data_IF_288524036004
#
_entry.id   IF_288524036004
#
_cell.length_a   1.000
_cell.length_b   1.000
_cell.length_c   1.000
_cell.angle_alpha   90.00
_cell.angle_beta   90.00
_cell.angle_gamma   90.00
#
_symmetry.space_group_name_H-M   'P 1'
#
loop_
_entity.id
_entity.type
_entity.pdbx_description
1 polymer ?
#
# COMPACT_ATOMS: atom_id res chain seq x y z
N UNK A 1 46.97 -53.41 -23.79
CA UNK A 1 45.52 -53.27 -23.35
C UNK A 1 45.71 -51.88 -23.14
N UNK A 2 44.86 -51.33 -23.49
CA UNK A 2 44.80 -49.95 -23.31
C UNK A 2 43.68 -49.44 -22.75
N UNK A 3 43.69 -49.56 -21.46
CA UNK A 3 42.43 -48.81 -20.50
C UNK A 3 41.79 -47.14 -20.81
N UNK A 4 40.40 -47.41 -21.72
CA UNK A 4 40.16 -45.60 -21.66
C UNK A 4 39.43 -45.39 -20.57
N UNK A 5 39.88 -44.33 -20.28
CA UNK A 5 38.42 -43.76 -18.64
C UNK A 5 37.91 -43.13 -19.29
N UNK A 6 36.66 -43.13 -19.56
CA UNK A 6 35.38 -42.46 -19.77
C UNK A 6 34.99 -41.93 -18.66
N UNK A 7 35.70 -40.01 -18.93
CA UNK A 7 35.14 -39.39 -18.09
C UNK A 7 33.77 -38.73 -18.16
N UNK A 8 33.17 -38.80 -16.91
CA UNK A 8 31.67 -38.34 -17.10
C UNK A 8 31.56 -36.93 -16.58
N UNK A 9 31.38 -36.02 -17.34
CA UNK A 9 31.36 -34.84 -17.27
C UNK A 9 29.75 -34.22 -16.56
N UNK A 10 29.72 -34.35 -15.71
CA UNK A 10 28.27 -34.16 -15.17
C UNK A 10 28.04 -32.67 -14.89
N UNK A 11 26.65 -31.95 -16.10
CA UNK A 11 26.56 -30.84 -16.13
C UNK A 11 26.01 -30.23 -15.06
N UNK A 12 26.84 -29.45 -13.62
CA UNK A 12 26.45 -28.58 -12.89
C UNK A 12 25.09 -27.92 -12.97
N UNK A 13 23.78 -27.94 -13.44
CA UNK A 13 22.74 -27.10 -13.36
C UNK A 13 22.88 -26.54 -11.87
N UNK A 14 23.16 -25.62 -12.26
CA UNK A 14 23.27 -24.07 -11.52
C UNK A 14 21.21 -23.55 -11.63
N UNK A 15 21.14 -24.22 -10.39
CA UNK A 15 19.88 -23.75 -10.35
C UNK A 15 19.92 -22.35 -9.98
N UNK A 16 19.58 -21.01 -10.79
CA UNK A 16 19.29 -20.20 -10.61
C UNK A 16 17.89 -19.77 -10.09
N UNK A 17 17.92 -19.91 -8.90
CA UNK A 17 16.79 -19.97 -7.83
C UNK A 17 16.35 -18.21 -8.39
N UNK A 18 15.19 -18.12 -9.81
CA UNK A 18 15.09 -16.78 -9.38
C UNK A 18 13.66 -16.30 -8.40
N UNK A 19 14.64 -15.42 -8.34
CA UNK A 19 13.98 -15.07 -6.29
C UNK A 19 12.68 -13.89 -7.26
N UNK A 20 11.36 -14.67 -7.48
CA UNK A 20 10.47 -14.24 -7.61
C UNK A 20 10.74 -12.92 -6.79
N UNK A 21 9.82 -12.08 -7.20
CA UNK A 21 9.92 -10.65 -6.08
C UNK A 21 8.79 -10.91 -5.13
N UNK A 22 8.80 -10.80 -3.80
CA UNK A 22 7.62 -11.09 -3.13
C UNK A 22 7.29 -10.12 -2.38
N UNK A 23 7.67 -8.99 -2.81
CA UNK A 23 6.93 -7.49 -2.78
C UNK A 23 6.04 -6.71 -3.82
N UNK A 24 5.22 -6.14 -3.02
CA UNK A 24 4.61 -5.48 -3.88
C UNK A 24 4.36 -3.75 -3.15
N UNK A 25 5.72 -3.00 -4.32
CA UNK A 25 5.91 -1.41 -4.15
C UNK A 25 4.97 -0.39 -4.59
N UNK A 26 4.59 0.32 -3.95
CA UNK A 26 3.94 1.88 -4.30
C UNK A 26 4.55 2.97 -3.83
N UNK A 27 4.52 4.17 -5.27
CA UNK A 27 4.84 5.09 -4.82
C UNK A 27 3.86 5.93 -4.83
N UNK A 28 3.79 7.24 -3.78
CA UNK A 28 2.74 7.85 -3.64
C UNK A 28 3.46 9.53 -3.96
N UNK A 29 2.65 10.32 -4.72
CA UNK A 29 2.88 11.62 -4.57
C UNK A 29 1.79 12.22 -4.59
N UNK A 30 1.62 13.67 -3.18
CA UNK A 30 0.87 14.23 -3.10
C UNK A 30 0.57 15.37 -4.05
N UNK A 31 -0.24 15.76 -4.98
CA UNK A 31 -0.71 16.91 -5.55
C UNK A 31 -1.51 18.31 -5.63
N UNK A 32 -0.75 19.32 -4.95
CA UNK A 32 -1.70 20.38 -4.64
C UNK A 32 -2.11 20.98 -5.77
N UNK A 33 -3.01 21.37 -6.00
CA UNK A 33 -3.64 22.12 -7.40
C UNK A 33 -3.04 23.87 -7.27
N UNK A 34 -2.60 24.06 -8.27
CA UNK A 34 -2.53 25.32 -8.08
C UNK A 34 -4.09 26.10 -8.21
N UNK A 35 -4.60 27.47 -7.87
CA UNK A 35 -5.68 27.59 -7.64
C UNK A 35 -6.46 28.15 -9.12
N UNK A 36 -7.79 27.42 -9.11
CA UNK A 36 -8.56 27.76 -10.63
C UNK A 36 -7.73 26.72 -12.09
N UNK A 37 -6.67 25.94 -11.80
CA UNK A 37 -5.84 24.85 -12.62
C UNK A 37 -6.41 23.70 -12.10
N UNK A 38 -7.47 22.86 -11.68
CA UNK A 38 -7.60 21.52 -10.72
C UNK A 38 -8.11 21.04 -11.95
N UNK A 39 -8.88 21.46 -12.93
CA UNK A 39 -8.99 20.61 -14.44
C UNK A 39 -7.94 20.19 -14.94
N UNK A 40 -7.04 21.57 -14.95
CA UNK A 40 -5.75 20.94 -16.10
C UNK A 40 -4.68 19.99 -15.57
N UNK A 41 -4.52 20.21 -13.97
CA UNK A 41 -3.81 19.12 -13.19
C UNK A 41 -4.25 17.56 -13.81
N UNK A 42 -5.62 17.73 -13.37
CA UNK A 42 -6.40 16.03 -13.53
C UNK A 42 -5.93 15.75 -15.02
N UNK A 43 -6.55 16.82 -15.85
CA UNK A 43 -5.85 15.88 -17.28
C UNK A 43 -4.67 15.50 -17.45
N UNK A 44 -3.46 16.67 -17.24
CA UNK A 44 -2.34 16.45 -17.64
C UNK A 44 -1.89 15.44 -16.88
N UNK A 45 -2.43 14.70 -15.36
CA UNK A 45 -1.96 13.54 -15.03
C UNK A 45 -2.27 12.85 -16.07
N UNK A 46 -3.66 11.65 -16.12
CA UNK A 46 -4.20 11.59 -17.16
C UNK A 46 -3.36 11.28 -18.24
N UNK A 47 -3.02 12.32 -18.99
CA UNK A 47 -2.42 12.17 -20.42
C UNK A 47 -0.92 11.51 -20.30
N UNK A 48 -0.66 12.11 -19.09
CA UNK A 48 1.11 11.75 -18.64
C UNK A 48 0.79 10.07 -18.58
N UNK A 49 -0.39 9.79 -17.74
CA UNK A 49 -0.21 8.07 -17.23
C UNK A 49 -0.85 7.41 -18.12
N UNK A 50 -1.32 7.62 -19.52
CA UNK A 50 -2.16 7.00 -20.62
C UNK A 50 -0.51 7.04 -21.44
N UNK A 51 0.29 7.95 -21.60
CA UNK A 51 1.63 7.71 -22.14
C UNK A 51 3.08 6.87 -21.74
N UNK A 52 3.18 7.00 -20.30
CA UNK A 52 4.17 6.52 -19.75
C UNK A 52 3.89 5.78 -18.71
N UNK A 53 2.74 5.48 -17.65
CA UNK A 53 2.16 4.55 -16.81
C UNK A 53 1.22 3.94 -16.86
N UNK A 54 1.06 3.09 -18.32
CA UNK A 54 -0.37 2.44 -18.68
C UNK A 54 -0.08 1.07 -18.04
N UNK A 55 1.20 0.57 -17.81
CA UNK A 55 1.19 -1.01 -17.45
C UNK A 55 2.07 -1.49 -18.66
N UNK A 56 2.58 -0.99 -19.80
CA UNK A 56 3.09 -1.35 -20.70
C UNK A 56 4.28 -0.33 -20.82
N UNK A 57 4.37 0.40 -21.04
CA UNK A 57 5.22 1.31 -20.78
C UNK A 57 6.25 2.04 -19.40
N UNK A 58 5.57 1.12 -18.63
CA UNK A 58 6.30 0.86 -16.87
C UNK A 58 5.11 0.70 -15.87
N UNK A 59 5.36 1.07 -14.86
CA UNK A 59 4.43 0.39 -13.77
C UNK A 59 3.08 1.64 -13.82
N UNK A 60 2.02 0.64 -13.97
CA UNK A 60 0.38 1.36 -13.67
C UNK A 60 0.82 2.39 -12.71
N UNK A 61 -0.28 3.83 -12.96
CA UNK A 61 -0.08 4.97 -11.94
C UNK A 61 -1.81 5.35 -12.34
N UNK A 62 -2.24 5.86 -10.96
CA UNK A 62 -3.46 6.28 -10.53
C UNK A 62 -3.40 7.43 -10.11
N UNK A 63 -4.57 8.20 -10.29
CA UNK A 63 -4.54 9.50 -9.38
C UNK A 63 -5.65 9.47 -8.79
N UNK A 64 -5.55 9.79 -7.27
CA UNK A 64 -7.17 10.00 -6.08
C UNK A 64 -7.12 10.81 -6.11
N UNK A 65 -8.35 11.66 -5.09
CA UNK A 65 -8.42 12.61 -4.97
C UNK A 65 -8.98 12.59 -3.35
N UNK A 66 -8.27 13.01 -2.42
CA UNK A 66 -8.26 13.38 -1.29
C UNK A 66 -9.18 13.86 -0.40
N UNK A 67 -10.12 13.28 0.36
CA UNK A 67 -11.90 13.66 0.71
C UNK A 67 -11.81 13.85 2.03
N UNK A 68 -10.28 13.48 2.83
CA UNK A 68 -10.61 14.01 4.20
C UNK A 68 -9.16 13.37 4.25
N UNK A 69 -8.83 14.29 5.56
CA UNK A 69 -7.62 13.83 6.80
C UNK A 69 -6.48 15.11 5.61
N UNK A 70 -5.33 14.88 6.30
CA UNK A 70 -4.53 16.16 6.42
C UNK A 70 -4.37 16.99 4.46
N UNK A 71 -4.48 16.23 3.99
CA UNK A 71 -4.18 16.22 2.05
C UNK A 71 -5.63 16.70 1.87
N UNK A 72 -6.74 16.87 2.53
CA UNK A 72 -7.90 16.94 1.91
C UNK A 72 -8.34 18.09 1.42
N UNK A 73 -8.62 17.62 -0.40
CA UNK A 73 -8.99 18.54 -1.26
C UNK A 73 -7.77 18.56 -2.18
N UNK A 74 -6.66 17.45 -1.96
CA UNK A 74 -5.45 17.75 -2.92
C UNK A 74 -6.01 16.24 -3.91
N UNK A 75 -4.64 15.78 -4.71
CA UNK A 75 -4.29 14.62 -5.17
C UNK A 75 -3.21 13.48 -4.63
N UNK A 76 -3.49 12.70 -4.89
CA UNK A 76 -2.15 11.58 -4.86
C UNK A 76 -2.49 11.01 -5.75
N UNK A 77 -0.94 11.26 -6.49
CA UNK A 77 -1.03 10.24 -7.94
C UNK A 77 -0.19 9.10 -6.71
N UNK A 78 -0.26 7.82 -7.21
CA UNK A 78 0.16 6.35 -6.87
C UNK A 78 0.50 5.51 -8.21
N UNK A 79 2.15 5.30 -8.09
CA UNK A 79 2.23 4.18 -8.89
C UNK A 79 2.70 2.80 -8.68
N UNK A 80 1.94 1.86 -9.15
CA UNK A 80 2.44 0.40 -8.80
C UNK A 80 1.54 -0.16 -8.98
N UNK A 81 1.46 -1.91 -8.79
CA UNK A 81 2.43 -2.21 -8.18
C UNK A 81 4.17 -2.30 -9.35
N UNK A 82 4.89 -2.17 -8.40
CA UNK A 82 6.51 -1.69 -8.99
C UNK A 82 7.59 -2.30 -8.23
N UNK A 83 8.60 -2.11 -8.69
CA UNK A 83 9.77 -2.85 -7.93
C UNK A 83 10.69 -1.65 -7.88
N UNK A 84 11.65 -2.12 -7.10
CA UNK A 84 12.84 -1.30 -6.70
C UNK A 84 13.46 -1.12 -7.96
N UNK A 85 13.87 -1.80 -8.59
CA UNK A 85 14.64 -1.40 -9.76
C UNK A 85 14.05 -0.82 -10.53
N UNK A 86 12.32 -0.69 -11.03
CA UNK A 86 11.94 -0.09 -11.81
C UNK A 86 12.37 1.46 -11.53
N UNK A 87 12.88 2.09 -9.90
CA UNK A 87 13.32 3.34 -9.34
C UNK A 87 15.05 3.86 -10.42
N UNK A 88 15.63 2.45 -10.48
CA UNK A 88 17.34 2.59 -10.70
C UNK A 88 17.30 3.18 -12.67
N UNK A 89 17.55 4.52 -12.41
CA UNK A 89 17.77 5.18 -13.70
C UNK A 89 17.01 6.71 -13.44
N UNK A 90 17.44 7.53 -14.43
CA UNK A 90 17.77 8.92 -14.36
C UNK A 90 16.05 8.62 -15.69
N UNK A 91 14.78 9.16 -15.29
CA UNK A 91 13.58 9.22 -16.21
C UNK A 91 13.90 9.78 -17.46
N UNK A 92 13.92 8.78 -18.28
CA UNK A 92 14.15 9.85 -20.08
C UNK A 92 13.77 11.62 -19.84
N UNK A 93 14.25 12.15 -20.50
CA UNK A 93 14.40 13.43 -20.61
C UNK A 93 13.06 13.69 -21.05
N UNK A 94 12.56 13.74 -22.06
CA UNK A 94 11.03 13.21 -22.50
C UNK A 94 9.90 13.27 -21.49
N UNK A 95 9.81 12.03 -20.55
CA UNK A 95 8.98 11.62 -19.03
C UNK A 95 9.25 12.54 -18.46
N UNK A 96 10.58 13.39 -18.17
CA UNK A 96 10.87 14.50 -16.89
C UNK A 96 9.73 15.63 -17.31
N UNK A 97 10.09 16.05 -19.11
CA UNK A 97 9.74 17.84 -19.47
C UNK A 97 7.96 17.20 -19.76
N UNK A 98 7.44 15.71 -19.76
CA UNK A 98 5.87 15.98 -19.88
C UNK A 98 5.67 16.02 -18.87
N UNK A 99 6.03 15.84 -17.84
CA UNK A 99 5.70 15.76 -16.58
C UNK A 99 5.82 17.13 -15.76
N UNK A 100 6.73 18.00 -16.03
CA UNK A 100 6.97 19.52 -15.52
C UNK A 100 5.66 20.17 -16.69
N UNK A 101 5.81 19.64 -17.86
CA UNK A 101 4.94 20.62 -18.70
C UNK A 101 3.27 20.01 -18.48
N UNK A 102 2.72 19.45 -17.81
CA UNK A 102 1.36 18.43 -17.54
C UNK A 102 0.68 18.79 -16.43
N UNK A 103 1.86 18.41 -15.86
CA UNK A 103 1.95 18.36 -14.40
C UNK A 103 2.20 19.24 -13.22
N UNK A 104 3.42 19.68 -12.97
CA UNK A 104 3.76 21.04 -12.62
C UNK A 104 3.45 22.36 -12.47
N UNK A 105 3.44 22.18 -14.19
CA UNK A 105 2.56 23.60 -13.91
C UNK A 105 1.25 24.04 -13.63
N UNK A 106 0.43 22.96 -13.29
CA UNK A 106 -0.65 23.25 -13.06
C UNK A 106 -0.83 22.70 -11.46
N UNK A 107 -0.03 21.84 -10.74
CA UNK A 107 -0.02 21.64 -9.83
C UNK A 107 1.37 21.21 -8.82
N UNK A 108 1.42 21.89 -7.41
CA UNK A 108 2.55 21.64 -6.65
C UNK A 108 2.70 19.81 -6.27
N UNK A 109 4.15 19.33 -6.75
CA UNK A 109 4.37 18.01 -6.11
C UNK A 109 4.93 18.13 -4.41
N UNK A 110 4.62 17.18 -3.82
CA UNK A 110 5.49 17.00 -2.36
C UNK A 110 4.59 15.38 -1.67
N UNK A 111 5.79 15.80 -0.44
CA UNK A 111 5.69 14.48 0.39
C UNK A 111 5.39 13.08 -0.49
N UNK A 112 6.25 12.69 -1.40
CA UNK A 112 6.72 11.36 -1.54
C UNK A 112 7.21 10.46 -1.19
N UNK A 113 6.38 9.41 -1.10
CA UNK A 113 6.49 8.12 0.11
C UNK A 113 6.37 6.91 -0.62
N UNK A 114 7.19 5.71 -0.32
CA UNK A 114 7.06 4.40 -0.66
C UNK A 114 6.66 3.59 0.09
N UNK A 115 5.58 2.93 -0.10
CA UNK A 115 5.23 1.64 0.55
C UNK A 115 5.39 0.54 0.39
N UNK A 116 5.79 -0.45 1.08
CA UNK A 116 5.74 -2.04 0.73
C UNK A 116 4.41 -2.42 1.13
N UNK A 117 3.72 -3.69 0.74
CA UNK A 117 2.53 -3.80 0.77
C UNK A 117 3.10 -5.18 1.75
N UNK A 118 2.36 -5.56 3.11
CA UNK A 118 3.05 -6.67 3.91
C UNK A 118 2.05 -7.81 3.77
N UNK A 119 2.31 -8.70 2.74
CA UNK A 119 1.57 -9.81 2.37
C UNK A 119 1.02 -10.90 3.35
N UNK A 120 2.38 -10.92 4.76
CA UNK A 120 1.78 -12.22 5.65
C UNK A 120 0.75 -11.17 6.56
N UNK A 121 0.71 -10.04 6.75
CA UNK A 121 -0.15 -9.35 7.26
C UNK A 121 -1.71 -8.98 6.59
N UNK A 122 -2.09 -9.10 5.25
CA UNK A 122 -3.15 -8.58 4.49
C UNK A 122 -3.76 -9.91 4.37
N UNK A 123 -4.98 -9.08 4.30
CA UNK A 123 -5.99 -9.95 4.21
C UNK A 123 -6.84 -9.48 2.68
N UNK A 124 -6.62 -10.24 1.78
CA UNK A 124 -7.41 -9.87 0.51
C UNK A 124 -7.99 -10.91 -0.49
N UNK A 125 -9.33 -11.44 0.08
CA UNK A 125 -10.11 -12.31 -0.37
C UNK A 125 -10.30 -12.35 -1.76
N UNK A 126 -10.32 -11.00 -2.64
CA UNK A 126 -10.87 -10.73 -3.97
C UNK A 126 -9.63 -10.44 -4.67
N UNK A 127 -8.63 -10.98 -4.25
CA UNK A 127 -6.74 -10.42 -5.23
C UNK A 127 -7.32 -9.10 -5.84
N UNK A 128 -7.74 -8.18 -4.64
CA UNK A 128 -7.66 -6.87 -5.78
C UNK A 128 -6.12 -6.44 -5.62
N UNK A 129 -5.84 -5.33 -6.21
CA UNK A 129 -4.63 -4.55 -6.19
C UNK A 129 -5.06 -3.34 -5.98
N UNK A 130 -5.96 -2.93 -6.41
CA UNK A 130 -6.11 -1.07 -6.48
C UNK A 130 -7.95 -0.93 -6.37
N UNK A 131 -8.39 -0.65 -5.26
CA UNK A 131 -9.81 -0.03 -4.91
C UNK A 131 -9.91 1.11 -5.46
N UNK A 132 -11.05 1.17 -6.23
CA UNK A 132 -11.89 2.60 -6.65
C UNK A 132 -11.62 3.67 -5.44
N UNK A 133 -12.32 3.13 -4.18
CA UNK A 133 -12.21 3.61 -3.03
C UNK A 133 -11.70 2.64 -1.71
N UNK A 134 -11.09 4.19 -0.99
CA UNK A 134 -10.48 3.48 0.09
C UNK A 134 -10.56 4.24 1.09
N UNK A 135 -10.43 3.87 2.42
CA UNK A 135 -10.08 4.56 3.36
C UNK A 135 -8.81 3.91 4.22
N UNK A 136 -7.65 4.85 4.19
CA UNK A 136 -6.17 4.30 4.94
C UNK A 136 -6.55 4.63 6.01
N UNK A 137 -6.48 3.90 6.93
CA UNK A 137 -5.60 3.94 8.48
C UNK A 137 -4.27 3.73 8.44
N UNK A 138 -3.73 4.95 8.93
CA UNK A 138 -2.17 4.94 9.61
C UNK A 138 -2.14 5.42 11.29
N UNK A 139 -1.04 4.67 11.30
CA UNK A 139 -0.78 4.52 12.44
C UNK A 139 0.77 4.77 12.70
N UNK A 140 0.72 5.67 13.77
CA UNK A 140 2.28 6.33 14.51
C UNK A 140 2.80 5.17 15.46
N UNK A 141 3.91 4.15 15.39
CA UNK A 141 4.17 3.29 15.76
C UNK A 141 5.24 4.10 16.67
N UNK A 142 5.41 3.80 17.60
CA UNK A 142 6.49 4.37 18.94
C UNK A 142 7.83 3.88 18.44
N UNK A 143 9.14 4.01 18.53
CA UNK A 143 10.39 4.20 18.27
C UNK A 143 10.97 3.07 18.72
N UNK A 144 10.51 1.71 19.38
CA UNK A 144 11.56 1.29 19.76
C UNK A 144 10.88 -0.48 18.87
N UNK A 145 12.29 -0.88 18.79
CA UNK A 145 12.05 -2.52 17.85
C UNK A 145 10.49 -3.13 18.33
N UNK A 146 10.68 -3.31 19.65
CA UNK A 146 9.31 -4.20 20.29
C UNK A 146 7.85 -3.76 20.21
N UNK A 147 8.09 -2.27 19.98
CA UNK A 147 6.42 -1.89 19.52
C UNK A 147 6.11 -2.21 17.86
N UNK A 148 6.76 -2.35 16.71
CA UNK A 148 6.39 -2.58 15.91
C UNK A 148 5.88 -3.95 15.26
N UNK A 149 7.32 -4.77 16.49
CA UNK A 149 7.03 -6.50 16.58
C UNK A 149 4.94 -6.61 17.21
N UNK A 150 4.94 -5.91 18.14
CA UNK A 150 3.59 -5.98 18.90
C UNK A 150 2.69 -5.65 18.10
N UNK A 151 2.53 -4.55 17.36
CA UNK A 151 1.47 -3.82 16.21
C UNK A 151 1.39 -4.71 15.53
N UNK A 152 2.59 -5.42 14.38
CA UNK A 152 2.44 -6.23 13.85
C UNK A 152 1.49 -7.67 14.18
N UNK A 153 2.19 -8.08 15.28
CA UNK A 153 1.36 -9.14 15.92
C UNK A 153 -0.22 -9.35 16.03
N UNK A 154 -0.56 -7.97 16.78
CA UNK A 154 -2.12 -7.77 16.48
C UNK A 154 -2.48 -7.46 15.51
N UNK A 155 -2.06 -6.75 14.27
CA UNK A 155 -2.52 -7.11 13.11
C UNK A 155 -2.22 -8.94 12.28
N UNK A 156 -1.90 -9.54 12.71
CA UNK A 156 -1.53 -10.53 11.85
C UNK A 156 -3.04 -11.52 13.12
N UNK A 157 -3.37 -11.22 13.99
CA UNK A 157 -4.00 -11.65 15.11
C UNK A 157 -5.62 -11.47 13.96
N UNK A 158 -5.68 -10.15 14.18
CA UNK A 158 -6.82 -9.93 13.35
C UNK A 158 -6.99 -10.00 11.66
N UNK A 159 -5.94 -10.82 10.83
CA UNK A 159 -6.04 -11.12 9.76
C UNK A 159 -6.70 -12.52 10.15
N UNK A 160 -5.92 -13.55 11.08
CA UNK A 160 -6.62 -14.63 11.03
C UNK A 160 -7.77 -14.90 11.50
N UNK A 161 -8.27 -13.66 11.69
CA UNK A 161 -9.68 -14.00 12.47
C UNK A 161 -10.69 -13.99 11.33
N UNK A 162 -10.30 -13.24 10.64
CA UNK A 162 -10.97 -12.66 8.97
C UNK A 162 -10.85 -14.09 8.27
N UNK A 163 -9.88 -14.74 8.04
CA UNK A 163 -9.46 -15.68 7.15
C UNK A 163 -10.76 -16.82 7.72
N UNK A 164 -10.94 -16.99 9.64
CA UNK A 164 -11.67 -18.09 9.88
C UNK A 164 -13.20 -17.44 9.70
N UNK A 165 -13.31 -16.22 9.54
CA UNK A 165 -14.67 -15.68 9.66
C UNK A 165 -15.34 -15.96 7.82
N UNK A 166 -14.25 -16.59 7.05
CA UNK A 166 -14.61 -16.34 5.60
C UNK A 166 -15.06 -14.51 5.46
N UNK A 167 -14.43 -13.85 5.92
CA UNK A 167 -14.85 -12.34 5.80
C UNK A 167 -14.79 -11.98 4.27
N UNK A 168 -15.31 -10.88 3.61
CA UNK A 168 -15.55 -10.52 2.31
C UNK A 168 -15.00 -8.92 2.84
N UNK A 169 -14.51 -8.66 3.96
CA UNK A 169 -14.24 -7.41 4.28
C UNK A 169 -12.55 -7.74 4.00
N UNK A 170 -11.73 -6.47 2.86
CA UNK A 170 -10.06 -6.74 2.24
C UNK A 170 -10.13 -5.58 3.30
N UNK A 171 -8.93 -6.11 3.92
CA UNK A 171 -7.56 -5.27 4.64
C UNK A 171 -6.51 -5.04 4.35
N UNK A 172 -5.90 -4.58 3.66
CA UNK A 172 -4.66 -4.49 3.06
C UNK A 172 -3.58 -3.76 3.83
N UNK A 173 -2.14 -4.44 4.27
CA UNK A 173 -1.38 -3.48 5.18
C UNK A 173 -0.03 -3.44 4.03
N UNK A 174 0.19 -1.98 4.52
CA UNK A 174 1.33 -1.11 3.92
C UNK A 174 2.58 -0.60 5.39
N UNK A 175 3.78 -0.90 4.77
CA UNK A 175 4.85 -0.41 5.94
C UNK A 175 5.09 0.50 5.09
N UNK A 176 5.51 2.18 5.52
CA UNK A 176 6.63 2.94 4.85
C UNK A 176 8.27 2.87 4.77
N UNK A 177 8.94 2.54 3.79
CA UNK A 177 9.65 1.55 3.14
C UNK A 177 11.05 3.14 4.20
N UNK A 178 10.48 4.66 4.20
CA UNK A 178 11.41 5.18 4.76
C UNK A 178 10.61 6.31 5.62
N UNK A 179 11.16 6.24 6.70
CA UNK A 179 10.47 7.12 7.90
C UNK A 179 10.34 8.79 7.11
N UNK A 180 9.04 9.10 7.37
CA UNK A 180 9.06 10.67 7.24
C UNK A 180 8.76 11.03 8.39
N UNK A 181 8.38 12.67 8.41
CA UNK A 181 8.54 13.64 9.92
C UNK A 181 7.07 12.96 10.35
N UNK A 182 6.04 12.65 9.00
CA UNK A 182 4.77 12.51 9.20
C UNK A 182 4.53 10.98 10.00
N UNK A 183 5.71 10.36 10.66
CA UNK A 183 5.28 9.10 11.39
C UNK A 183 4.51 8.03 10.66
N UNK A 184 4.30 8.08 9.55
CA UNK A 184 3.26 7.15 9.06
C UNK A 184 4.27 5.41 8.59
N UNK A 185 4.37 4.86 9.59
CA UNK A 185 4.79 3.85 9.82
C UNK A 185 4.09 2.52 9.26
N UNK A 186 2.81 2.01 9.76
CA UNK A 186 2.04 0.93 8.94
C UNK A 186 0.71 1.44 8.67
N UNK A 187 -0.14 1.27 7.70
CA UNK A 187 -1.19 1.50 6.94
C UNK A 187 -2.19 0.52 6.52
N UNK A 188 -3.33 0.75 6.89
CA UNK A 188 -4.62 -0.31 6.97
C UNK A 188 -5.31 0.17 5.96
N UNK A 189 -5.59 0.13 4.84
CA UNK A 189 -6.33 0.03 3.39
C UNK A 189 -7.18 -0.74 3.56
N UNK A 190 -8.74 0.25 3.55
CA UNK A 190 -10.25 -0.62 3.49
C UNK A 190 -10.50 -0.39 2.28
N UNK A 191 -10.56 -1.59 0.83
CA UNK A 191 -11.51 -0.59 -0.31
C UNK A 191 -13.02 -0.87 0.42
N UNK A 192 -13.88 0.09 -0.53
CA UNK A 192 -14.98 0.58 -0.18
C UNK A 192 -15.70 0.59 -1.72
N UNK A 193 -17.01 -0.25 -1.96
CA UNK A 193 -17.63 0.26 -2.88
C UNK A 193 -18.40 2.05 -2.79
N UNK A 194 -19.27 2.08 -1.76
CA UNK A 194 -19.97 3.42 -2.03
C UNK A 194 -19.66 3.70 -0.20
N UNK A 195 -20.14 5.13 0.13
CA UNK A 195 -20.37 6.30 1.05
C UNK A 195 -21.07 5.26 2.11
N UNK A 196 -21.93 4.41 1.94
CA UNK A 196 -22.99 3.55 2.48
C UNK A 196 -22.05 2.80 3.59
N UNK A 197 -20.74 2.22 3.30
CA UNK A 197 -19.95 1.62 3.80
C UNK A 197 -20.00 2.25 5.43
N UNK A 198 -19.51 3.74 5.52
CA UNK A 198 -19.95 4.42 7.22
C UNK A 198 -21.34 5.03 7.55
N UNK A 199 -22.02 4.18 7.68
CA UNK A 199 -23.28 4.09 8.29
C UNK A 199 -23.30 3.20 9.34
N UNK A 200 -22.29 1.90 9.35
CA UNK A 200 -22.10 1.22 10.06
C UNK A 200 -20.40 0.77 10.98
N UNK A 201 -20.23 -0.36 10.81
CA UNK A 201 -18.49 -0.88 11.04
C UNK A 201 -18.07 -0.63 9.73
N UNK A 202 -16.94 0.33 9.84
CA UNK A 202 -16.43 0.85 8.60
C UNK A 202 -14.97 0.37 8.29
N UNK A 203 -14.16 -0.51 8.90
CA UNK A 203 -12.57 -1.48 9.27
C UNK A 203 -13.25 -2.69 9.36
N UNK A 204 -14.17 -3.46 10.73
CA UNK A 204 -13.72 -4.79 10.42
C UNK A 204 -15.61 -4.83 10.71
N UNK A 205 -15.66 -6.47 10.09
CA UNK A 205 -17.28 -7.05 9.81
C UNK A 205 -17.93 -7.14 11.02
N UNK A 206 -19.30 -7.10 11.26
CA UNK A 206 -19.99 -7.36 11.55
C UNK A 206 -20.21 -8.19 12.69
N UNK A 207 -19.89 -8.19 14.11
CA UNK A 207 -19.41 -9.71 15.09
C UNK A 207 -17.89 -10.10 15.27
N UNK A 208 -17.33 -8.90 14.72
CA UNK A 208 -15.90 -9.37 14.63
C UNK A 208 -14.85 -9.68 15.91
N UNK A 209 -15.92 -8.90 17.06
CA UNK A 209 -14.93 -9.16 18.38
C UNK A 209 -15.53 -10.37 19.23
N UNK A 210 -16.60 -10.61 19.11
CA UNK A 210 -17.22 -11.61 19.31
C UNK A 210 -16.74 -12.90 18.87
N UNK A 211 -16.01 -12.91 17.39
CA UNK A 211 -14.97 -14.31 16.71
C UNK A 211 -13.95 -14.02 17.16
N UNK A 212 -13.55 -12.89 17.36
CA UNK A 212 -11.91 -12.48 17.70
C UNK A 212 -11.50 -13.10 19.16
N UNK A 213 -12.77 -13.46 19.91
CA UNK A 213 -12.84 -13.37 21.65
C UNK A 213 -12.76 -15.50 21.15
N UNK A 214 -13.85 -15.53 20.80
CA UNK A 214 -13.88 -17.54 20.07
C UNK A 214 -12.87 -17.74 19.58
N UNK A 215 -11.99 -17.21 19.26
CA UNK A 215 -10.74 -17.89 18.87
C UNK A 215 -9.49 -17.46 19.60
N UNK A 216 -9.33 -16.31 20.24
CA UNK A 216 -7.87 -15.88 21.08
C UNK A 216 -8.49 -16.06 22.31
N UNK A 217 -9.70 -16.53 23.20
CA UNK A 217 -10.23 -16.42 24.29
C UNK A 217 -10.67 -14.84 25.01
N UNK A 218 -11.39 -15.32 25.67
CA UNK A 218 -12.05 -13.93 26.48
C UNK A 218 -11.37 -12.99 26.83
N UNK A 219 -11.90 -11.71 26.62
CA UNK A 219 -10.84 -10.53 26.68
C UNK A 219 -9.92 -10.22 26.09
N UNK A 220 -9.40 -11.06 24.82
CA UNK A 220 -8.13 -10.68 24.11
C UNK A 220 -8.75 -9.72 23.23
N UNK A 221 -9.72 -9.15 22.85
CA UNK A 221 -10.28 -7.99 21.86
C UNK A 221 -9.48 -6.95 23.09
N UNK A 222 -9.76 -6.53 24.16
CA UNK A 222 -8.86 -5.79 25.26
C UNK A 222 -7.46 -5.81 25.04
N UNK A 223 -7.10 -7.09 25.52
CA UNK A 223 -5.53 -7.33 25.72
C UNK A 223 -4.73 -7.15 24.56
N UNK A 224 -4.85 -8.29 23.08
CA UNK A 224 -4.21 -8.26 22.24
C UNK A 224 -4.26 -7.90 21.43
N UNK A 225 -5.53 -6.42 20.87
CA UNK A 225 -5.82 -5.27 20.19
C UNK A 225 -5.54 -4.16 20.54
N UNK A 226 -6.54 -3.58 21.71
CA UNK A 226 -6.58 -2.30 22.57
C UNK A 226 -5.60 -1.83 23.22
N UNK A 227 -5.29 -2.77 24.11
CA UNK A 227 -3.88 -2.24 25.23
C UNK A 227 -2.36 -2.20 24.28
N UNK A 228 -2.65 -3.13 23.18
CA UNK A 228 -1.47 -2.89 22.17
C UNK A 228 -1.67 -1.86 21.35
N UNK A 229 -2.70 -1.24 20.69
CA UNK A 229 -2.59 0.18 19.98
C UNK A 229 -2.41 1.26 21.70
N UNK A 230 -3.16 1.08 22.44
CA UNK A 230 -2.88 2.03 23.47
C UNK A 230 -1.26 2.59 23.65
N UNK A 231 -0.59 1.16 23.89
CA UNK A 231 0.71 1.01 24.37
C UNK A 231 1.83 1.59 23.47
N UNK A 232 1.89 1.00 22.48
CA UNK A 232 2.73 0.48 20.71
C UNK A 232 2.33 1.91 19.89
N UNK A 233 1.10 2.61 19.96
CA UNK A 233 1.18 3.89 19.20
C UNK A 233 0.91 4.93 20.10
N UNK A 234 1.52 6.22 19.04
CA UNK A 234 1.38 7.42 19.38
C UNK A 234 -0.69 8.33 18.67
N UNK A 235 -0.78 7.44 17.87
CA UNK A 235 -2.58 7.28 17.56
C UNK A 235 -2.11 7.09 15.65
N UNK A 236 -3.26 7.70 15.36
CA UNK A 236 -3.70 6.87 14.04
C UNK A 236 -4.37 8.41 13.57
N UNK A 237 -3.78 8.32 12.21
CA UNK A 237 -4.85 9.20 11.49
C UNK A 237 -5.73 8.11 9.98
N UNK A 238 -6.76 8.99 9.42
CA UNK A 238 -7.78 8.25 8.55
C UNK A 238 -7.48 9.10 7.47
N UNK A 239 -7.43 8.98 6.14
CA UNK A 239 -7.43 9.38 4.56
C UNK A 239 -8.71 8.40 3.94
N UNK A 240 -9.48 9.28 3.59
CA UNK A 240 -10.51 8.58 2.42
C UNK A 240 -10.09 9.20 1.05
N UNK A 241 -10.13 8.29 0.11
CA UNK A 241 -9.59 8.67 -1.50
C UNK A 241 -10.43 7.82 -2.58
N UNK A 242 -10.62 8.67 -3.21
CA UNK A 242 -11.62 8.22 -4.49
C UNK A 242 -10.55 8.12 -5.69
N UNK A 243 -10.83 6.82 -6.43
CA UNK A 243 -9.97 7.05 -7.96
C UNK A 243 -10.59 8.45 -9.06
N UNK A 244 -9.70 8.76 -9.45
CA UNK A 244 -10.55 9.65 -10.19
C UNK A 244 -10.69 8.97 -12.04
N UNK A 245 -11.73 8.54 -12.47
CA UNK A 245 -11.76 8.62 -13.67
C UNK A 245 -11.48 8.87 -14.99
#
# INVERSE_FOLDING_TARGET
>A
MLKRLIGIIIPLLTCYSLFAQDYILFENIYLEPINGQTTKLVQGVKKHNAKYHNGVNGPKAYLFFVWSGEYSGQYVWVKGPAKWSDLDGAAEEAHTKDWEMNVDKYGRSHNIQYFLRDEDLTYNPNNETVGENVLIRTFDVNNKYSDMAAVRGAIKLVKETLEKMNSNVARRVYRTEFRTFDRRDISLVYPFQNWEKFEGPNTLPAGFGSDFEKYNGEGSVRKLLLDVWDKHTDGWSDEVRTMVK
#
